data_IF_087598931391
#
_entry.id   IF_087598931391
#
_cell.length_a   1.000
_cell.length_b   1.000
_cell.length_c   1.000
_cell.angle_alpha   90.00
_cell.angle_beta   90.00
_cell.angle_gamma   90.00
#
_symmetry.space_group_name_H-M   'P 1'
#
loop_
_entity.id
_entity.type
_entity.pdbx_description
1 polymer ?
#
# COMPACT_ATOMS: atom_id res chain seq x y z
N UNK A 1 -2.57 -25.05 33.48
CA UNK A 1 -1.35 -23.34 34.02
C UNK A 1 -2.26 -23.21 34.83
N UNK A 2 -1.96 -22.27 36.11
CA UNK A 2 -2.97 -21.98 37.20
C UNK A 2 -4.52 -21.20 36.30
N UNK A 3 -3.83 -20.37 35.43
CA UNK A 3 -5.33 -20.03 35.22
C UNK A 3 -6.20 -20.59 34.61
N UNK A 4 -6.06 -21.87 34.15
CA UNK A 4 -6.83 -23.39 33.29
C UNK A 4 -7.85 -23.71 34.84
N UNK A 5 -7.21 -23.99 35.42
CA UNK A 5 -7.48 -24.83 36.70
C UNK A 5 -8.36 -23.61 37.77
N UNK A 6 -8.02 -22.09 37.56
CA UNK A 6 -8.70 -21.19 38.53
C UNK A 6 -9.60 -21.04 38.11
N UNK A 7 -10.02 -21.37 36.37
CA UNK A 7 -11.17 -21.26 35.69
C UNK A 7 -12.28 -22.44 35.57
N UNK A 8 -11.34 -23.13 35.49
CA UNK A 8 -12.37 -24.91 34.92
C UNK A 8 -12.79 -25.66 35.68
N UNK A 9 -11.89 -25.51 37.25
CA UNK A 9 -12.03 -26.47 38.41
C UNK A 9 -11.32 -28.14 37.45
N UNK A 10 -10.79 -29.17 38.93
CA UNK A 10 -10.65 -30.47 38.27
C UNK A 10 -12.11 -31.18 39.21
N UNK A 11 -13.01 -31.50 38.70
CA UNK A 11 -13.94 -32.14 38.93
C UNK A 11 -15.44 -31.78 38.33
N UNK A 12 -16.20 -32.83 38.21
CA UNK A 12 -17.65 -32.81 37.45
C UNK A 12 -18.41 -32.54 38.46
N UNK A 13 -18.56 -31.45 39.48
CA UNK A 13 -20.17 -31.22 40.16
C UNK A 13 -20.26 -29.61 40.14
N UNK A 14 -20.30 -28.68 38.93
CA UNK A 14 -20.80 -27.39 38.96
C UNK A 14 -22.11 -26.93 39.73
N UNK A 15 -21.50 -26.67 41.01
CA UNK A 15 -22.77 -25.79 41.98
C UNK A 15 -22.12 -24.77 41.20
N UNK A 16 -23.01 -23.52 40.96
CA UNK A 16 -23.04 -22.20 40.41
C UNK A 16 -22.33 -21.41 41.87
N UNK A 17 -20.87 -21.04 41.59
CA UNK A 17 -20.33 -20.30 42.57
C UNK A 17 -20.53 -18.57 42.70
N UNK A 18 -21.36 -18.07 44.02
CA UNK A 18 -21.33 -17.09 44.66
C UNK A 18 -20.49 -16.22 44.72
N UNK A 19 -19.57 -16.44 44.02
CA UNK A 19 -18.72 -15.35 44.01
C UNK A 19 -17.47 -15.77 42.57
N UNK A 20 -17.21 -14.58 41.36
CA UNK A 20 -16.60 -14.56 40.44
C UNK A 20 -14.97 -15.02 41.45
N UNK A 21 -14.35 -15.81 40.55
CA UNK A 21 -12.97 -15.94 41.26
C UNK A 21 -11.73 -15.27 40.41
N UNK A 22 -11.55 -14.70 41.90
CA UNK A 22 -10.70 -13.43 41.49
C UNK A 22 -8.78 -13.93 41.42
N UNK A 23 -8.23 -14.46 39.77
CA UNK A 23 -7.24 -14.65 39.57
C UNK A 23 -6.13 -12.96 39.92
N UNK A 24 -5.02 -13.35 40.58
CA UNK A 24 -3.78 -12.36 40.76
C UNK A 24 -3.13 -12.79 39.35
N UNK A 25 -2.98 -11.95 38.37
CA UNK A 25 -2.39 -12.19 37.10
C UNK A 25 -0.92 -11.32 37.19
N UNK A 26 0.50 -12.12 38.25
CA UNK A 26 1.45 -11.18 38.33
C UNK A 26 1.91 -10.28 36.63
N UNK A 27 1.66 -9.36 36.58
CA UNK A 27 2.44 -8.75 35.57
C UNK A 27 3.31 -8.10 35.67
N UNK A 28 4.67 -7.98 34.75
CA UNK A 28 5.60 -7.22 34.58
C UNK A 28 5.86 -5.94 33.75
N UNK A 29 5.78 -4.82 34.32
CA UNK A 29 5.48 -3.41 33.18
C UNK A 29 6.72 -3.91 32.20
N UNK A 30 6.70 -4.19 31.14
CA UNK A 30 8.04 -3.44 30.10
C UNK A 30 7.71 -2.36 29.39
N UNK A 31 9.08 -1.35 30.27
CA UNK A 31 9.22 -0.01 29.11
C UNK A 31 9.22 -0.25 27.68
N UNK A 32 8.14 0.57 27.34
CA UNK A 32 8.15 0.81 25.97
C UNK A 32 9.65 1.37 25.49
N UNK A 33 10.04 0.86 24.34
CA UNK A 33 11.97 1.75 23.44
C UNK A 33 11.01 2.77 23.33
N UNK A 34 10.24 3.39 23.30
CA UNK A 34 9.74 4.86 23.08
C UNK A 34 8.70 4.79 24.28
N UNK A 35 9.07 6.16 25.18
CA UNK A 35 7.64 6.26 25.89
C UNK A 35 6.63 7.38 25.39
N UNK A 36 5.84 7.09 26.11
CA UNK A 36 4.72 8.84 25.88
C UNK A 36 5.31 10.22 25.85
N UNK A 37 6.30 9.93 27.44
CA UNK A 37 7.15 11.47 27.33
C UNK A 37 8.03 11.81 26.07
N UNK A 38 8.71 10.73 25.56
CA UNK A 38 9.87 10.62 24.39
C UNK A 38 9.02 11.46 23.14
N UNK A 39 7.63 10.55 22.93
CA UNK A 39 7.36 10.87 22.12
C UNK A 39 6.36 12.46 22.36
N UNK A 40 5.91 12.79 23.06
CA UNK A 40 5.43 14.33 23.60
C UNK A 40 7.00 14.77 23.65
N UNK A 41 8.32 14.57 24.27
CA UNK A 41 8.91 15.83 23.58
C UNK A 41 9.49 15.76 22.15
N UNK A 42 9.07 14.30 21.46
CA UNK A 42 9.58 14.63 19.91
C UNK A 42 8.49 15.76 19.56
N UNK A 43 7.10 15.78 19.65
CA UNK A 43 6.37 16.22 19.10
C UNK A 43 5.13 15.59 18.68
N UNK A 44 5.21 14.29 18.55
CA UNK A 44 4.64 13.20 17.80
C UNK A 44 2.92 12.98 19.38
N UNK A 45 1.91 13.86 18.26
CA UNK A 45 0.91 14.25 19.53
C UNK A 45 -0.05 13.28 19.29
N UNK A 46 -0.56 13.01 17.93
CA UNK A 46 -1.67 13.21 17.29
C UNK A 46 -1.72 12.45 15.80
N UNK A 47 -2.45 11.69 15.02
CA UNK A 47 -2.73 11.61 13.93
C UNK A 47 -2.55 12.58 13.31
N UNK A 48 -2.07 12.94 12.09
CA UNK A 48 -2.31 14.34 10.87
C UNK A 48 -2.48 13.59 9.48
N UNK A 49 -2.53 12.37 9.28
CA UNK A 49 -3.05 12.08 8.11
C UNK A 49 -2.83 10.23 8.19
N UNK A 50 -3.61 9.60 7.48
CA UNK A 50 -4.38 8.22 7.79
C UNK A 50 -4.63 7.69 5.91
N UNK A 51 -4.68 6.64 6.12
CA UNK A 51 -5.03 5.83 4.71
C UNK A 51 -5.08 4.38 5.13
N UNK A 52 -6.30 3.43 4.60
CA UNK A 52 -6.43 2.15 4.48
C UNK A 52 -6.58 1.43 2.97
N UNK A 53 -5.78 0.44 2.45
CA UNK A 53 -6.19 0.23 1.58
C UNK A 53 -6.63 -1.62 1.75
N UNK A 54 -7.42 -1.95 0.82
CA UNK A 54 -7.88 -3.31 0.91
C UNK A 54 -6.95 -4.21 -0.21
N UNK A 55 -7.10 -5.83 0.76
CA UNK A 55 -6.34 -6.80 -0.43
C UNK A 55 -6.77 -8.17 -0.42
N UNK A 56 -6.74 -8.63 -1.27
CA UNK A 56 -7.54 -10.35 -1.33
C UNK A 56 -7.00 -11.20 -0.08
N UNK A 57 -6.99 -11.66 0.24
CA UNK A 57 -6.35 -13.05 1.17
C UNK A 57 -7.25 -13.86 0.87
N UNK A 58 -6.77 -15.69 0.86
CA UNK A 58 -7.08 -16.69 0.11
C UNK A 58 -6.06 -17.59 -0.36
N UNK A 59 -6.50 -18.68 -0.93
CA UNK A 59 -5.23 -19.48 -1.58
C UNK A 59 -4.68 -18.48 -2.88
N UNK A 60 -3.77 -19.07 -2.73
CA UNK A 60 -2.62 -17.95 -4.01
C UNK A 60 -2.68 -16.72 -4.06
N UNK A 61 -2.92 -16.29 -2.89
CA UNK A 61 -2.13 -14.82 -2.48
C UNK A 61 -1.60 -14.74 -1.81
N UNK A 62 -0.70 -16.19 -0.71
CA UNK A 62 0.25 -16.18 0.49
C UNK A 62 1.09 -15.34 0.23
N UNK A 63 1.75 -15.25 -0.90
CA UNK A 63 3.35 -14.83 -0.83
C UNK A 63 3.58 -13.54 -1.31
N UNK A 64 1.92 -12.80 -1.80
CA UNK A 64 1.83 -11.44 -2.07
C UNK A 64 1.28 -10.76 -0.47
N UNK A 65 0.42 -11.96 -0.15
CA UNK A 65 0.10 -11.11 1.39
C UNK A 65 1.27 -11.17 2.51
N UNK A 66 2.32 -12.17 1.79
CA UNK A 66 3.68 -12.25 3.26
C UNK A 66 4.56 -10.91 2.44
N UNK A 67 4.41 -10.51 1.07
CA UNK A 67 5.28 -9.27 1.08
C UNK A 67 4.92 -8.03 1.47
N UNK A 68 3.92 -7.88 1.58
CA UNK A 68 2.89 -6.97 1.97
C UNK A 68 2.96 -6.46 3.26
N UNK A 69 3.17 -8.10 4.19
CA UNK A 69 3.43 -7.65 5.66
C UNK A 69 4.17 -7.36 5.99
N UNK A 70 5.98 -8.34 5.35
CA UNK A 70 7.01 -7.60 5.50
C UNK A 70 7.56 -6.19 5.41
N UNK A 71 7.03 -5.43 4.24
CA UNK A 71 7.41 -4.10 3.73
C UNK A 71 6.72 -3.51 4.66
N UNK A 72 5.65 -3.78 4.90
CA UNK A 72 4.78 -2.99 6.13
C UNK A 72 5.91 -2.77 7.56
N UNK A 73 6.39 -4.16 7.78
CA UNK A 73 6.82 -4.05 9.15
C UNK A 73 8.52 -3.37 8.82
N UNK A 74 8.88 -3.19 7.38
CA UNK A 74 10.10 -2.34 7.60
C UNK A 74 9.55 -0.80 7.37
N UNK A 75 8.38 -0.17 7.22
CA UNK A 75 7.97 0.80 7.23
C UNK A 75 7.68 1.37 8.77
N UNK A 76 7.05 0.37 9.73
CA UNK A 76 6.18 0.94 10.93
C UNK A 76 7.35 1.13 11.63
N UNK A 77 6.92 2.28 12.24
CA UNK A 77 7.86 2.89 13.05
C UNK A 77 9.06 3.75 12.28
N UNK A 78 9.06 4.10 11.53
CA UNK A 78 10.25 4.93 10.90
C UNK A 78 9.92 6.27 11.08
N UNK A 79 10.79 7.21 11.01
CA UNK A 79 10.78 8.33 11.84
C UNK A 79 11.13 9.75 10.63
N UNK A 80 10.50 10.60 10.06
CA UNK A 80 10.65 11.53 9.02
C UNK A 80 11.16 12.85 10.18
N UNK A 81 12.57 13.51 10.87
CA UNK A 81 12.66 14.74 11.73
C UNK A 81 12.11 15.84 11.09
N UNK A 82 11.92 16.52 12.11
CA UNK A 82 11.67 18.04 11.45
C UNK A 82 12.54 18.38 10.31
N UNK A 83 11.95 19.75 9.35
CA UNK A 83 12.61 19.82 7.96
C UNK A 83 13.58 18.49 7.07
N UNK A 84 13.42 17.22 7.17
CA UNK A 84 14.18 16.04 6.59
C UNK A 84 13.28 15.76 5.51
N UNK A 85 13.53 14.82 4.88
CA UNK A 85 13.03 13.80 3.84
C UNK A 85 12.68 12.86 3.94
N UNK A 86 11.46 11.36 3.41
CA UNK A 86 11.52 10.21 3.84
C UNK A 86 11.47 9.59 2.75
N UNK A 87 12.21 8.65 2.42
CA UNK A 87 12.39 7.90 1.07
C UNK A 87 11.58 6.64 1.30
N UNK A 88 10.78 6.02 0.91
CA UNK A 88 10.24 4.49 1.08
C UNK A 88 12.11 3.97 0.63
N UNK A 89 12.54 3.84 -0.64
CA UNK A 89 13.73 3.09 -0.56
C UNK A 89 14.75 3.21 0.22
N UNK A 90 15.25 4.03 0.90
CA UNK A 90 15.97 4.38 1.78
C UNK A 90 15.82 3.56 2.72
N UNK A 91 14.13 3.55 3.60
CA UNK A 91 13.84 2.84 4.86
C UNK A 91 13.51 1.21 4.44
N UNK A 92 12.89 0.85 3.46
CA UNK A 92 12.82 -0.54 3.19
C UNK A 92 14.29 -1.05 2.26
N UNK A 93 15.19 -0.56 1.22
CA UNK A 93 16.36 -0.73 0.89
C UNK A 93 15.80 -2.11 -0.20
N UNK A 94 16.45 -2.63 -1.04
CA UNK A 94 15.83 -3.55 -2.26
C UNK A 94 15.33 -4.54 -1.41
N UNK A 95 13.65 -5.14 -1.86
CA UNK A 95 12.87 -6.27 -1.31
C UNK A 95 13.35 -7.40 -2.76
N UNK A 96 14.43 -7.85 -1.98
CA UNK A 96 14.83 -8.88 -2.57
C UNK A 96 14.44 -10.10 -2.09
N UNK A 97 14.97 -11.22 -2.73
CA UNK A 97 14.61 -12.74 -1.52
C UNK A 97 15.49 -12.87 -0.49
N UNK A 98 16.81 -11.87 -0.45
CA UNK A 98 17.56 -12.06 0.28
C UNK A 98 17.25 -11.44 2.13
N UNK A 99 16.33 -10.93 1.51
CA UNK A 99 15.48 -10.00 2.74
C UNK A 99 14.14 -10.73 2.87
N UNK A 100 13.81 -11.72 2.37
CA UNK A 100 12.48 -12.67 2.42
C UNK A 100 11.34 -12.39 1.28
N UNK A 101 11.76 -11.51 0.46
CA UNK A 101 10.72 -11.27 -0.37
C UNK A 101 10.47 -12.65 -1.19
N UNK A 102 9.25 -12.95 -1.40
CA UNK A 102 8.85 -13.78 -2.25
C UNK A 102 8.32 -13.51 -3.64
N UNK A 103 8.08 -14.22 -5.08
CA UNK A 103 7.78 -14.43 -5.98
C UNK A 103 5.62 -14.08 -5.93
N UNK A 104 5.72 -12.74 -6.73
CA UNK A 104 4.09 -12.72 -6.59
C UNK A 104 3.72 -11.78 -7.67
N UNK A 105 2.58 -11.87 -7.93
CA UNK A 105 2.00 -11.13 -9.34
C UNK A 105 2.36 -9.73 -8.91
N UNK A 106 3.33 -8.96 -9.98
CA UNK A 106 3.14 -7.53 -9.71
C UNK A 106 3.29 -7.30 -11.37
N UNK A 107 2.84 -5.62 -11.71
CA UNK A 107 3.19 -4.89 -13.05
C UNK A 107 4.61 -4.43 -13.63
N UNK A 108 4.76 -5.25 -14.44
CA UNK A 108 6.47 -5.07 -15.30
C UNK A 108 6.30 -4.69 -16.73
N UNK A 109 6.55 -3.21 -17.02
CA UNK A 109 6.90 -2.75 -18.59
C UNK A 109 5.19 -3.43 -19.18
N UNK A 110 4.22 -2.76 -18.53
CA UNK A 110 2.81 -2.91 -18.66
C UNK A 110 2.60 -4.16 -18.65
N UNK A 111 3.24 -4.95 -18.35
CA UNK A 111 2.41 -7.01 -18.06
C UNK A 111 2.47 -7.26 -16.96
N UNK A 112 1.68 -7.79 -16.68
CA UNK A 112 0.92 -8.24 -15.34
C UNK A 112 2.02 -9.82 -15.13
N UNK A 113 3.01 -10.04 -14.41
CA UNK A 113 3.72 -11.18 -14.36
C UNK A 113 4.46 -11.44 -12.95
N UNK A 114 4.85 -12.70 -12.24
CA UNK A 114 4.98 -13.00 -11.29
C UNK A 114 6.59 -11.86 -11.10
N UNK A 115 6.67 -11.52 -9.94
CA UNK A 115 8.34 -11.20 -9.62
C UNK A 115 8.34 -11.34 -8.44
N UNK A 116 9.72 -11.25 -7.38
CA UNK A 116 9.74 -11.06 -6.03
C UNK A 116 9.80 -9.52 -5.61
N UNK A 117 8.86 -9.31 -4.14
CA UNK A 117 8.36 -8.19 -4.19
C UNK A 117 7.16 -7.70 -4.53
N UNK A 118 6.32 -8.68 -5.34
CA UNK A 118 4.96 -8.38 -5.87
C UNK A 118 4.53 -8.14 -4.33
N UNK A 119 3.38 -6.60 -4.69
CA UNK A 119 2.67 -6.18 -3.44
C UNK A 119 3.06 -5.41 -2.74
N UNK A 120 4.32 -4.52 -3.12
CA UNK A 120 5.46 -3.96 -2.01
C UNK A 120 4.70 -2.54 -2.38
N UNK A 121 4.21 -1.92 -3.75
CA UNK A 121 3.28 -0.69 -4.34
C UNK A 121 2.05 -0.76 -3.64
N UNK A 122 1.60 -1.83 -3.42
CA UNK A 122 0.13 -1.32 -2.75
C UNK A 122 0.28 -0.53 -1.44
N UNK A 123 1.69 -0.83 -0.50
CA UNK A 123 2.29 -0.04 0.50
C UNK A 123 2.34 1.26 0.34
N UNK A 124 3.12 1.42 -0.30
CA UNK A 124 3.88 2.54 -1.03
C UNK A 124 2.46 3.08 -1.61
N UNK A 125 1.38 2.93 -2.29
CA UNK A 125 0.48 3.73 -2.47
C UNK A 125 -0.58 3.87 -1.24
N UNK A 126 -0.47 3.11 -0.02
CA UNK A 126 -0.95 3.62 1.31
C UNK A 126 -0.30 4.60 1.59
N UNK A 127 0.92 4.56 1.99
CA UNK A 127 1.56 5.58 3.12
C UNK A 127 1.39 6.87 1.93
N UNK A 128 1.75 6.90 0.39
CA UNK A 128 1.42 8.27 0.05
C UNK A 128 0.20 8.82 -0.43
N UNK A 129 -1.04 7.99 0.46
CA UNK A 129 -2.52 8.43 0.65
C UNK A 129 -2.39 9.31 1.79
N UNK A 130 -1.80 8.42 3.35
CA UNK A 130 -1.53 8.94 4.56
C UNK A 130 -0.92 10.25 4.35
N UNK A 131 0.59 10.28 3.26
CA UNK A 131 1.19 11.96 3.06
C UNK A 131 -0.03 12.87 2.56
N UNK A 132 -0.66 12.31 1.15
CA UNK A 132 -1.46 13.76 0.96
C UNK A 132 -2.54 14.09 1.67
N UNK A 133 -3.21 13.21 2.28
CA UNK A 133 -4.29 13.29 3.47
C UNK A 133 -3.70 14.46 4.44
N UNK A 134 -2.40 14.07 4.79
CA UNK A 134 -1.88 15.27 5.90
C UNK A 134 -1.54 16.34 5.32
N UNK A 135 -1.29 17.41 3.77
CA UNK A 135 -0.92 18.13 3.64
C UNK A 135 0.65 18.30 3.62
N UNK A 136 1.51 17.53 3.90
CA UNK A 136 2.79 17.34 3.77
C UNK A 136 3.34 17.25 2.33
N UNK A 137 4.64 18.22 2.15
CA UNK A 137 5.05 18.04 0.45
C UNK A 137 5.42 16.54 0.11
N UNK A 138 5.04 16.26 -0.79
CA UNK A 138 5.30 14.97 -1.81
C UNK A 138 6.36 15.60 -2.90
N UNK A 139 7.35 14.89 -2.89
CA UNK A 139 8.77 15.30 -3.23
C UNK A 139 8.70 14.44 -4.38
N UNK A 140 8.45 13.16 -4.99
CA UNK A 140 8.74 12.24 -5.81
C UNK A 140 7.68 11.28 -5.02
N UNK A 141 6.65 11.11 -6.86
CA UNK A 141 5.69 9.60 -6.78
C UNK A 141 5.98 9.72 -8.02
N UNK A 142 5.71 7.87 -8.43
CA UNK A 142 5.12 7.57 -9.72
C UNK A 142 3.89 6.66 -9.48
N UNK A 143 3.21 6.92 -10.98
CA UNK A 143 2.04 6.23 -11.38
C UNK A 143 2.65 4.85 -11.65
N UNK A 144 1.75 3.65 -11.39
CA UNK A 144 2.15 2.26 -12.27
C UNK A 144 1.80 2.46 -13.87
N UNK A 145 2.27 2.02 -14.58
CA UNK A 145 2.53 1.95 -15.80
C UNK A 145 1.16 1.46 -16.21
N UNK A 146 0.28 0.38 -15.60
CA UNK A 146 -1.17 -0.27 -16.12
C UNK A 146 -1.50 0.76 -14.79
N UNK A 147 -3.30 1.64 -15.34
CA UNK A 147 -4.62 1.36 -14.55
C UNK A 147 -4.71 0.33 -13.63
N UNK A 148 -5.09 0.30 -12.00
CA UNK A 148 -5.34 -0.48 -11.05
C UNK A 148 -6.63 0.66 -10.48
N UNK A 149 -7.60 -0.28 -11.16
CA UNK A 149 -8.79 -0.03 -10.03
C UNK A 149 -9.37 0.13 -8.76
N UNK A 150 -8.40 -0.82 -8.09
CA UNK A 150 -8.69 -0.77 -6.39
C UNK A 150 -8.11 0.46 -5.79
N UNK A 151 -7.46 1.76 -6.40
CA UNK A 151 -6.79 2.58 -5.80
C UNK A 151 -7.36 3.72 -6.29
N UNK A 152 -7.88 4.96 -5.21
CA UNK A 152 -8.22 5.89 -6.04
C UNK A 152 -7.41 6.54 -7.21
N UNK A 153 -8.51 6.88 -8.33
CA UNK A 153 -7.84 7.38 -9.33
C UNK A 153 -6.99 8.28 -9.48
N UNK A 154 -5.84 8.31 -9.99
CA UNK A 154 -4.51 9.12 -10.18
C UNK A 154 -3.65 9.55 -9.07
N UNK A 155 -4.18 8.24 -7.87
CA UNK A 155 -3.37 8.34 -6.65
C UNK A 155 -3.00 7.10 -5.92
N UNK A 156 -2.23 6.53 -7.05
CA UNK A 156 -1.25 5.40 -6.98
C UNK A 156 0.22 5.52 -6.97
N UNK A 157 0.95 5.05 -6.07
CA UNK A 157 2.51 5.37 -5.51
C UNK A 157 2.93 3.93 -6.49
N UNK A 158 3.74 3.80 -7.22
CA UNK A 158 4.95 2.67 -7.71
C UNK A 158 6.17 2.34 -7.07
N UNK A 159 6.69 1.78 -6.58
CA UNK A 159 7.77 1.92 -6.48
C UNK A 159 8.78 0.56 -6.57
N UNK A 160 9.75 0.83 -6.98
CA UNK A 160 11.31 0.34 -7.78
C UNK A 160 12.84 0.22 -7.27
N UNK A 161 13.11 -0.36 -6.12
CA UNK A 161 14.31 0.19 -6.30
C UNK A 161 15.48 -0.28 -7.16
N UNK A 162 16.51 0.53 -7.36
CA UNK A 162 16.50 2.09 -6.79
C UNK A 162 15.62 3.03 -7.83
N UNK A 163 15.47 2.74 -8.91
CA UNK A 163 14.71 3.43 -9.83
C UNK A 163 13.14 4.78 -9.77
N UNK A 164 12.07 3.72 -8.58
CA UNK A 164 11.17 4.73 -8.69
C UNK A 164 10.72 4.76 -7.19
N UNK A 165 10.77 5.57 -6.72
CA UNK A 165 10.52 5.70 -5.24
C UNK A 165 9.32 7.17 -5.11
N UNK A 166 9.20 6.80 -3.46
CA UNK A 166 8.57 7.71 -2.74
C UNK A 166 8.52 8.55 -2.05
N UNK A 167 9.03 9.92 -2.07
CA UNK A 167 9.47 10.73 -1.19
C UNK A 167 8.83 12.09 -1.09
N UNK A 168 8.58 12.12 0.45
CA UNK A 168 8.19 13.08 0.99
C UNK A 168 8.69 13.82 2.12
N UNK A 169 8.55 15.43 2.46
CA UNK A 169 9.04 16.37 3.41
C UNK A 169 8.54 16.15 4.42
N UNK A 170 9.31 16.13 5.41
CA UNK A 170 8.52 17.16 7.08
C UNK A 170 8.71 18.67 7.07
N UNK A 171 8.06 19.67 6.61
CA UNK A 171 7.95 20.84 6.38
C UNK A 171 7.77 21.21 7.64
N UNK A 172 7.41 20.44 8.70
CA UNK A 172 6.63 20.85 9.90
C UNK A 172 8.10 20.84 11.11
N UNK A 173 8.05 21.78 12.65
CA UNK A 173 8.68 21.98 13.03
C UNK A 173 8.94 20.64 14.37
N UNK A 174 8.14 19.74 14.17
CA UNK A 174 8.26 18.32 14.31
C UNK A 174 8.76 17.16 14.02
N UNK A 175 9.31 16.02 14.98
CA UNK A 175 9.32 14.92 13.81
C UNK A 175 7.70 14.22 13.59
N UNK A 176 7.85 13.49 12.27
CA UNK A 176 6.85 12.68 12.33
C UNK A 176 6.85 11.52 12.40
N UNK A 177 6.12 10.67 12.70
CA UNK A 177 6.38 8.85 12.91
C UNK A 177 5.46 8.37 12.06
N UNK A 178 5.94 7.34 11.25
CA UNK A 178 5.17 6.67 10.20
C UNK A 178 4.92 5.26 10.80
N UNK A 179 3.37 4.81 11.11
CA UNK A 179 3.12 4.01 11.66
C UNK A 179 2.45 3.42 10.02
N UNK A 180 2.57 1.44 10.05
CA UNK A 180 1.99 0.87 8.79
C UNK A 180 1.77 -0.32 9.46
N UNK A 181 0.39 -0.67 9.30
CA UNK A 181 -0.65 -2.06 9.94
C UNK A 181 -0.63 -2.69 8.81
N UNK A 182 -0.54 -4.26 8.91
CA UNK A 182 -1.15 -4.88 8.04
C UNK A 182 -1.88 -6.32 8.51
N UNK A 183 -2.93 -6.03 8.37
CA UNK A 183 -3.72 -7.34 9.04
C UNK A 183 -5.28 -7.52 8.45
N UNK A 184 -5.63 -8.45 8.07
CA UNK A 184 -7.00 -9.12 7.96
C UNK A 184 -7.11 -8.50 6.48
N UNK A 185 -6.95 -8.40 5.80
CA UNK A 185 -6.52 -8.00 4.18
C UNK A 185 -6.89 -6.50 3.85
N UNK A 186 -6.01 -5.95 5.05
CA UNK A 186 -5.66 -4.43 5.14
C UNK A 186 -4.53 -3.77 5.18
N UNK A 187 -3.72 -3.02 4.73
CA UNK A 187 -3.56 -2.18 4.86
C UNK A 187 -3.06 -1.10 5.63
N UNK A 188 -3.00 -0.16 6.81
CA UNK A 188 -3.05 0.94 7.04
C UNK A 188 -1.79 2.10 7.47
N UNK A 189 -1.89 3.02 6.72
CA UNK A 189 -0.63 3.63 7.12
C UNK A 189 -1.35 5.17 8.13
N UNK A 190 -0.55 5.48 9.07
CA UNK A 190 -1.17 6.63 9.82
C UNK A 190 0.72 7.39 10.16
N UNK A 191 0.24 8.76 9.84
CA UNK A 191 1.43 9.97 10.24
C UNK A 191 0.91 10.31 11.56
N UNK A 192 2.10 10.19 12.43
CA UNK A 192 1.48 10.74 13.65
C UNK A 192 2.53 12.23 13.78
N UNK A 193 1.94 13.19 14.44
CA UNK A 193 2.79 14.57 15.03
C UNK A 193 1.87 15.71 15.38
N UNK A 194 2.41 16.83 15.01
CA UNK A 194 1.70 18.25 15.56
C UNK A 194 0.90 18.22 14.42
N UNK A 195 0.02 18.34 14.92
CA UNK A 195 -1.40 18.86 13.89
C UNK A 195 -1.29 20.40 13.53
N UNK A 196 -0.95 20.37 12.12
CA UNK A 196 -0.48 21.48 11.65
C UNK A 196 -1.59 22.46 11.45
N UNK A 197 -3.30 22.37 11.57
CA UNK A 197 -4.62 22.91 10.99
C UNK A 197 -4.69 22.71 9.26
N UNK A 198 -3.75 21.37 8.80
CA UNK A 198 -4.01 21.40 7.13
C UNK A 198 -5.30 21.09 7.01
N UNK A 199 -5.78 21.58 5.86
CA UNK A 199 -7.21 21.11 5.53
C UNK A 199 -6.31 20.96 3.53
N UNK A 200 -7.22 19.54 3.16
CA UNK A 200 -6.64 19.06 2.16
C UNK A 200 -7.98 18.85 1.19
N UNK A 201 -7.98 19.46 0.16
CA UNK A 201 -8.82 19.04 -0.69
C UNK A 201 -8.48 18.32 -2.08
N UNK A 202 -9.38 18.30 -2.79
CA UNK A 202 -8.88 17.07 -3.83
C UNK A 202 -9.60 17.51 -5.04
N UNK A 203 -9.25 17.67 -6.41
CA UNK A 203 -10.17 18.08 -7.32
C UNK A 203 -9.76 16.51 -8.59
N UNK A 204 -10.55 15.78 -8.70
CA UNK A 204 -9.98 14.43 -10.05
C UNK A 204 -10.55 14.86 -11.05
N UNK A 205 -9.47 15.45 -12.40
CA UNK A 205 -9.96 15.68 -13.53
C UNK A 205 -10.69 14.43 -14.42
N UNK A 206 -11.03 15.28 -15.49
CA UNK A 206 -11.70 14.05 -16.48
C UNK A 206 -10.71 13.35 -16.90
N UNK A 207 -11.28 11.54 -17.00
CA UNK A 207 -10.14 10.89 -17.70
C UNK A 207 -10.05 11.03 -19.50
N UNK A 208 -8.53 11.60 -19.66
CA UNK A 208 -8.14 11.68 -21.14
C UNK A 208 -8.18 10.50 -21.78
N UNK A 209 -8.42 10.16 -23.27
CA UNK A 209 -7.67 8.83 -23.93
C UNK A 209 -5.85 9.11 -24.32
N UNK A 210 -5.45 7.97 -23.76
CA UNK A 210 -4.21 7.77 -24.06
C UNK A 210 -3.70 7.37 -24.81
N UNK A 211 -2.76 6.14 -25.07
CA UNK A 211 -2.10 5.59 -26.06
C UNK A 211 -3.55 4.45 -26.67
N UNK A 212 -3.48 4.31 -28.06
CA UNK A 212 -4.10 2.91 -28.37
C UNK A 212 -3.46 1.64 -28.39
N UNK A 213 -3.99 0.69 -27.95
CA UNK A 213 -4.06 -0.99 -27.96
C UNK A 213 -3.13 -1.47 -29.23
N UNK A 214 -2.36 -2.07 -29.27
CA UNK A 214 -2.28 -2.94 -30.54
C UNK A 214 -2.68 -4.35 -30.36
N UNK A 215 -3.01 -4.97 -31.22
CA UNK A 215 -3.43 -6.29 -31.33
C UNK A 215 -1.97 -7.48 -31.83
N UNK A 216 -1.92 -8.67 -30.85
CA UNK A 216 -1.20 -9.22 -31.45
C UNK A 216 -1.92 -10.70 -31.43
N UNK A 217 -1.81 -11.58 -32.59
CA UNK A 217 -1.47 -13.22 -33.02
C UNK A 217 -0.67 -13.88 -32.42
N UNK A 218 -1.01 -14.87 -31.33
CA UNK A 218 0.02 -16.05 -30.93
C UNK A 218 -0.51 -17.44 -31.78
N UNK A 219 -0.24 -18.05 -32.17
CA UNK A 219 -0.63 -19.54 -33.08
C UNK A 219 -0.02 -20.30 -31.20
N UNK A 220 -1.33 -21.14 -31.24
CA UNK A 220 -1.35 -22.29 -30.28
C UNK A 220 -1.04 -23.84 -31.37
N UNK A 221 -0.32 -24.51 -31.53
CA UNK A 221 -0.66 -25.94 -31.97
C UNK A 221 -1.46 -26.97 -31.93
N UNK A 222 -1.80 -26.41 -30.13
CA UNK A 222 -2.52 -27.89 -29.32
C UNK A 222 -4.33 -27.29 -29.74
N UNK A 223 -4.15 -26.24 -30.38
CA UNK A 223 -5.72 -25.74 -30.78
C UNK A 223 -6.02 -26.40 -31.79
N UNK A 224 -7.44 -26.58 -32.22
CA UNK A 224 -7.76 -26.97 -33.26
C UNK A 224 -8.17 -26.10 -34.69
N UNK A 225 -7.24 -26.56 -35.73
CA UNK A 225 -6.97 -25.60 -37.01
C UNK A 225 -8.46 -24.61 -36.88
N UNK A 226 -8.01 -23.19 -37.28
CA UNK A 226 -9.33 -22.41 -37.73
C UNK A 226 -9.91 -22.00 -36.34
N UNK A 227 -10.25 -22.48 -34.99
CA UNK A 227 -10.25 -21.76 -33.80
C UNK A 227 -9.24 -20.86 -33.52
N UNK A 228 -9.82 -20.08 -32.65
CA UNK A 228 -9.59 -18.80 -31.85
C UNK A 228 -9.92 -18.15 -30.45
N UNK A 229 -9.25 -17.53 -29.88
CA UNK A 229 -10.14 -16.93 -28.50
C UNK A 229 -9.26 -15.50 -28.03
N UNK A 230 -9.67 -14.55 -27.60
CA UNK A 230 -8.91 -13.61 -26.82
C UNK A 230 -8.46 -13.83 -25.78
N UNK A 231 -6.95 -14.33 -25.22
CA UNK A 231 -6.51 -14.45 -23.99
C UNK A 231 -6.14 -13.19 -23.05
N UNK A 232 -5.94 -12.01 -23.81
CA UNK A 232 -6.02 -10.62 -23.29
C UNK A 232 -6.73 -10.19 -23.85
N UNK A 233 -7.48 -9.09 -23.43
CA UNK A 233 -8.42 -8.18 -24.03
C UNK A 233 -7.83 -6.58 -24.13
N UNK A 234 -7.90 -6.45 -25.00
CA UNK A 234 -7.22 -4.93 -25.61
C UNK A 234 -7.74 -3.75 -24.58
N UNK A 235 -7.05 -2.78 -24.01
CA UNK A 235 -7.75 -1.27 -23.39
C UNK A 235 -7.02 -0.51 -23.70
N UNK A 236 -7.25 0.75 -24.22
CA UNK A 236 -6.39 1.71 -24.46
C UNK A 236 -5.98 2.35 -23.40
N UNK A 237 -5.00 2.80 -23.24
CA UNK A 237 -4.37 3.98 -22.64
C UNK A 237 -4.87 5.13 -22.40
N UNK A 238 -5.03 5.41 -20.53
CA UNK A 238 -5.33 6.70 -20.34
C UNK A 238 -4.81 7.85 -19.62
N UNK A 239 -5.15 8.91 -19.36
CA UNK A 239 -4.35 9.86 -18.77
C UNK A 239 -5.62 10.79 -17.77
N UNK A 240 -5.51 11.12 -16.49
CA UNK A 240 -5.91 11.73 -15.67
C UNK A 240 -5.04 12.95 -14.24
N UNK A 241 -5.46 13.86 -14.37
CA UNK A 241 -4.88 14.69 -13.47
C UNK A 241 -5.63 14.96 -12.01
N UNK A 242 -4.66 15.09 -10.84
CA UNK A 242 -5.25 15.54 -9.83
C UNK A 242 -4.63 16.45 -9.07
N UNK A 243 -5.51 17.54 -8.91
CA UNK A 243 -4.79 18.95 -8.06
C UNK A 243 -5.59 18.54 -6.89
N UNK A 244 -4.52 18.89 -5.75
CA UNK A 244 -4.32 18.63 -4.39
C UNK A 244 -4.19 19.96 -3.67
N UNK A 245 -5.16 20.70 -3.01
CA UNK A 245 -4.83 22.09 -2.93
C UNK A 245 -4.67 21.70 -0.93
N UNK A 246 -3.91 22.61 -0.14
CA UNK A 246 -3.69 22.50 1.18
C UNK A 246 -3.84 24.06 1.52
N UNK A 247 -4.67 24.11 2.07
CA UNK A 247 -5.13 25.31 3.07
C UNK A 247 -4.49 25.20 4.68
N UNK A 248 -4.01 26.49 5.00
CA UNK A 248 -3.94 26.65 6.89
C UNK A 248 -4.99 26.81 7.34
N UNK A 249 -5.21 26.62 8.61
CA UNK A 249 -5.97 26.79 9.42
C UNK A 249 -7.03 28.43 9.48
N UNK A 250 -5.97 29.24 8.87
CA UNK A 250 -6.87 30.46 8.43
C UNK A 250 -7.47 30.53 7.22
N UNK A 251 -7.56 29.45 6.40
CA UNK A 251 -8.27 29.05 5.00
C UNK A 251 -7.26 29.56 3.58
N UNK A 252 -5.52 30.69 4.14
CA UNK A 252 -5.02 30.37 3.20
C UNK A 252 -4.46 29.31 2.12
N UNK A 253 -4.39 29.03 0.87
CA UNK A 253 -3.30 28.23 0.39
C UNK A 253 -2.07 28.37 0.72
N UNK A 254 -1.52 27.07 1.00
CA UNK A 254 0.21 26.94 1.19
C UNK A 254 0.39 26.25 0.64
N UNK A 255 -0.28 25.26 -0.36
CA UNK A 255 0.57 24.08 -1.33
C UNK A 255 -0.88 24.24 -2.46
N UNK A 256 -0.73 24.09 -3.48
CA UNK A 256 -1.01 23.44 -5.05
C UNK A 256 -0.32 22.29 -5.60
N UNK A 257 -0.43 21.30 -5.81
CA UNK A 257 -0.14 19.65 -6.06
C UNK A 257 -0.39 19.44 -7.13
N UNK A 258 0.11 19.43 -8.40
CA UNK A 258 -0.73 18.76 -9.92
C UNK A 258 0.08 17.09 -9.81
N UNK A 259 -0.72 16.04 -9.49
CA UNK A 259 -0.80 14.92 -10.08
C UNK A 259 -0.97 14.81 -11.15
N UNK A 260 -0.18 14.42 -12.09
CA UNK A 260 -0.83 13.64 -13.50
C UNK A 260 0.04 12.25 -13.49
N UNK A 261 -0.94 11.49 -13.70
CA UNK A 261 -0.87 9.87 -14.02
C UNK A 261 -0.82 9.49 -15.64
N UNK A 262 -0.32 8.96 -16.15
CA UNK A 262 -0.05 8.34 -17.66
C UNK A 262 -0.25 6.93 -17.40
N UNK A 263 -1.37 6.10 -18.00
CA UNK A 263 -1.51 4.92 -17.95
C UNK A 263 -1.45 4.14 -19.57
N UNK A 264 -0.35 3.29 -19.84
CA UNK A 264 0.24 2.77 -21.15
C UNK A 264 -1.38 1.78 -21.49
N UNK A 265 -1.50 1.11 -22.78
CA UNK A 265 -2.60 0.55 -22.89
C UNK A 265 -2.13 -1.03 -22.93
N UNK A 266 -3.30 -1.52 -22.22
CA UNK A 266 -2.59 -3.50 -22.36
C UNK A 266 -3.46 -3.36 -24.10
N UNK A 267 -2.44 -4.19 -24.54
CA UNK A 267 -2.26 -5.33 -25.75
C UNK A 267 -3.59 -6.07 -25.95
N UNK A 268 -3.86 -6.94 -26.95
CA UNK A 268 -5.06 -7.40 -26.70
C UNK A 268 -3.97 -9.00 -27.38
N UNK A 269 -4.06 -9.86 -26.87
CA UNK A 269 -3.30 -10.66 -27.33
C UNK A 269 -4.68 -11.95 -27.78
N UNK A 270 -4.87 -12.39 -29.15
CA UNK A 270 -5.60 -13.69 -29.64
C UNK A 270 -4.69 -14.38 -29.96
N UNK A 271 -4.88 -15.97 -29.72
CA UNK A 271 -4.65 -16.95 -29.63
C UNK A 271 -5.35 -18.04 -30.64
N UNK A 272 -4.60 -18.47 -31.68
CA UNK A 272 -5.20 -19.16 -33.13
C UNK A 272 -4.60 -20.66 -32.92
N UNK A 273 -5.14 -21.31 -33.63
CA UNK A 273 -5.24 -22.74 -33.91
C UNK A 273 -3.97 -22.79 -35.39
N UNK A 274 -2.89 -23.59 -35.54
CA UNK A 274 -2.57 -23.64 -36.63
C UNK A 274 -3.63 -23.39 -37.93
N UNK A 275 -3.17 -22.57 -38.97
CA UNK A 275 -3.84 -22.51 -40.25
C UNK A 275 -4.62 -24.04 -40.82
N UNK A 276 -5.81 -24.04 -41.09
CA UNK A 276 -5.97 -25.13 -41.80
C UNK A 276 -5.31 -25.72 -42.96
N UNK A 277 -4.34 -26.86 -42.93
CA UNK A 277 -3.50 -26.94 -44.19
C UNK A 277 -4.48 -26.40 -45.69
N UNK A 278 -3.74 -25.94 -46.72
CA UNK A 278 -4.69 -25.77 -47.87
C UNK A 278 -4.92 -26.98 -48.90
N UNK A 279 -5.58 -27.68 -48.53
CA UNK A 279 -6.00 -28.81 -48.79
C UNK A 279 -5.95 -28.85 -50.97
#
# INVERSE_FOLDING_TARGET
>A
SALTSALFGSGSDIEPAQSTPKVDVASTAMPAELSLDDALACGVVGPIGTYTTQFTTGAGTENRNHNIALVSQLLDNSICAAGQTWSYNDTTGNCDEEKGFLGAGAIIDGEYTDSVGGGICQVATTVFNAVYESGLPIKERHNHSLYIASYPQGRDAAVSYPELDLVWQNDTANDVLVKVSCSEGFVTATLYGVDSGYQVSTETGQWEKGKTHSSTTKVDDTLAPGTSYVKTRGTDGSTIEVTRTVKDAAGNIVRQDLFASVYDPVNEVVVKGPDTAAG
#
